data_IF_551849673783
#
_entry.id   IF_551849673783
#
_cell.length_a   1.000
_cell.length_b   1.000
_cell.length_c   1.000
_cell.angle_alpha   90.00
_cell.angle_beta   90.00
_cell.angle_gamma   90.00
#
_symmetry.space_group_name_H-M   'P 1'
#
loop_
_entity.id
_entity.type
_entity.pdbx_description
1 polymer ?
#
# COMPACT_ATOMS: atom_id res chain seq x y z
N UNK A 1 45.79 -70.34 -13.19
CA UNK A 1 45.02 -70.36 -12.11
C UNK A 1 44.63 -69.60 -11.74
N UNK A 2 44.10 -67.64 -12.13
CA UNK A 2 42.95 -67.90 -11.45
C UNK A 2 42.26 -67.50 -9.72
N UNK A 3 42.39 -66.15 -9.77
CA UNK A 3 41.30 -65.18 -9.43
C UNK A 3 40.70 -65.94 -8.22
N UNK A 4 40.58 -64.95 -6.91
CA UNK A 4 39.58 -63.54 -7.16
C UNK A 4 39.68 -63.26 -5.25
N UNK A 5 40.24 -62.14 -4.43
CA UNK A 5 39.89 -62.14 -3.17
C UNK A 5 38.54 -61.43 -3.33
N UNK A 6 37.36 -61.73 -3.19
CA UNK A 6 36.36 -61.01 -3.22
C UNK A 6 36.33 -59.98 -1.82
N UNK A 7 37.11 -58.87 -1.64
CA UNK A 7 36.19 -57.76 -0.84
C UNK A 7 35.77 -57.18 -1.13
N UNK A 8 34.48 -58.58 -0.25
CA UNK A 8 32.77 -57.91 0.03
C UNK A 8 33.02 -56.53 0.44
N UNK A 9 32.90 -55.68 -0.24
CA UNK A 9 32.57 -54.21 0.49
C UNK A 9 31.17 -53.75 1.05
N UNK A 10 31.41 -53.94 2.10
CA UNK A 10 29.87 -54.30 3.35
C UNK A 10 30.00 -52.93 3.47
N UNK A 11 28.94 -51.81 2.48
CA UNK A 11 28.49 -51.05 2.94
C UNK A 11 27.45 -51.23 3.97
N UNK A 12 27.92 -50.79 5.07
CA UNK A 12 27.16 -50.75 6.34
C UNK A 12 25.63 -50.62 6.23
N UNK A 13 24.20 -51.22 5.26
CA UNK A 13 23.30 -50.72 5.53
C UNK A 13 22.64 -49.76 6.20
N UNK A 14 23.20 -49.32 7.63
CA UNK A 14 22.81 -48.00 8.53
C UNK A 14 23.30 -46.98 8.21
N UNK A 15 24.03 -47.15 6.95
CA UNK A 15 24.86 -45.46 6.56
C UNK A 15 24.08 -45.34 5.28
N UNK A 16 23.21 -46.57 4.46
CA UNK A 16 22.45 -46.25 3.62
C UNK A 16 21.48 -45.20 3.27
N UNK A 17 20.82 -45.02 4.76
CA UNK A 17 19.70 -43.97 5.27
C UNK A 17 20.46 -41.87 5.24
N UNK A 18 21.83 -41.81 6.53
CA UNK A 18 22.18 -40.97 6.32
C UNK A 18 23.06 -40.50 4.70
N UNK A 19 23.25 -41.54 4.27
CA UNK A 19 24.02 -41.22 3.03
C UNK A 19 23.21 -40.63 1.70
N UNK A 20 22.42 -41.69 1.79
CA UNK A 20 20.83 -41.36 1.13
C UNK A 20 19.89 -39.62 1.45
N UNK A 21 19.87 -39.17 2.52
CA UNK A 21 19.87 -37.82 3.05
C UNK A 21 20.74 -37.14 2.81
N UNK A 22 21.74 -36.93 2.40
CA UNK A 22 22.95 -35.97 2.06
C UNK A 22 22.65 -35.46 0.60
N UNK A 23 22.28 -36.97 -0.20
CA UNK A 23 22.77 -37.08 -1.43
C UNK A 23 21.41 -36.43 -1.46
N UNK A 24 20.10 -36.33 -1.11
CA UNK A 24 19.16 -36.04 -1.84
C UNK A 24 19.02 -34.54 -1.14
N UNK A 25 19.91 -34.23 -0.16
CA UNK A 25 19.81 -32.65 0.29
C UNK A 25 20.78 -31.63 -0.77
N UNK A 26 21.70 -32.54 -1.61
CA UNK A 26 23.62 -32.42 -2.27
C UNK A 26 22.40 -32.14 -3.50
N UNK A 27 21.55 -32.64 -3.71
CA UNK A 27 20.75 -32.68 -5.51
C UNK A 27 19.83 -31.70 -5.13
N UNK A 28 19.02 -31.21 -4.18
CA UNK A 28 18.29 -30.18 -3.88
C UNK A 28 18.92 -28.78 -4.07
N UNK A 29 20.42 -28.60 -3.47
CA UNK A 29 20.83 -27.54 -3.92
C UNK A 29 21.32 -27.31 -5.11
N UNK A 30 21.29 -27.82 -6.14
CA UNK A 30 21.45 -27.87 -7.52
C UNK A 30 20.85 -26.90 -8.39
N UNK A 31 21.07 -25.77 -8.97
CA UNK A 31 20.51 -25.06 -9.31
C UNK A 31 19.20 -25.43 -10.02
N UNK A 32 19.14 -26.02 -11.21
CA UNK A 32 17.75 -26.79 -11.73
C UNK A 32 16.32 -27.29 -10.94
N UNK A 33 17.20 -27.80 -9.85
CA UNK A 33 16.62 -28.80 -8.49
C UNK A 33 15.91 -27.54 -7.90
N UNK A 34 16.56 -26.31 -6.88
CA UNK A 34 16.10 -25.62 -6.66
C UNK A 34 15.80 -24.32 -6.85
N UNK A 35 15.85 -23.75 -8.12
CA UNK A 35 14.76 -23.08 -8.76
C UNK A 35 13.42 -23.48 -9.23
N UNK A 36 13.14 -24.88 -9.03
CA UNK A 36 11.74 -25.93 -9.29
C UNK A 36 10.87 -26.06 -8.04
N UNK A 37 11.72 -25.92 -6.82
CA UNK A 37 11.42 -27.09 -5.92
C UNK A 37 10.90 -26.06 -4.60
N UNK A 38 11.71 -24.46 -5.04
CA UNK A 38 11.78 -23.84 -3.41
C UNK A 38 10.99 -23.20 -3.00
N UNK A 39 9.84 -22.94 -4.64
CA UNK A 39 8.77 -22.40 -4.14
C UNK A 39 8.05 -23.24 -3.65
N UNK A 40 7.90 -24.62 -4.06
CA UNK A 40 6.87 -25.49 -3.45
C UNK A 40 7.23 -25.86 -2.08
N UNK A 41 8.18 -25.54 -1.91
CA UNK A 41 8.49 -26.09 -0.28
C UNK A 41 7.85 -24.84 0.54
N UNK A 42 8.40 -23.63 -0.06
CA UNK A 42 8.12 -22.29 0.57
C UNK A 42 6.59 -22.14 0.82
N UNK A 43 5.76 -22.62 -0.39
CA UNK A 43 4.15 -22.59 -0.36
C UNK A 43 4.03 -23.60 0.78
N UNK A 44 4.46 -24.92 1.15
CA UNK A 44 3.82 -26.12 1.73
C UNK A 44 4.34 -25.33 3.44
N UNK A 45 5.91 -24.76 3.35
CA UNK A 45 6.13 -24.06 4.87
C UNK A 45 4.85 -23.59 5.40
N UNK A 46 4.24 -22.04 4.17
CA UNK A 46 3.22 -21.00 4.03
C UNK A 46 2.55 -21.81 5.10
N UNK A 47 1.81 -22.66 3.54
CA UNK A 47 0.67 -23.49 4.07
C UNK A 47 0.45 -24.09 5.59
N UNK A 48 1.50 -24.66 5.93
CA UNK A 48 1.71 -25.51 7.28
C UNK A 48 1.73 -24.34 8.55
N UNK A 49 1.94 -23.35 8.07
CA UNK A 49 2.07 -22.29 9.53
C UNK A 49 0.83 -21.35 8.92
N UNK A 50 -0.24 -20.95 8.38
CA UNK A 50 -1.34 -20.96 8.38
C UNK A 50 -2.33 -21.64 8.79
N UNK A 51 -1.97 -23.10 8.64
CA UNK A 51 -3.24 -24.01 9.06
C UNK A 51 -3.49 -24.20 10.67
N UNK A 52 -2.05 -23.24 10.97
CA UNK A 52 -1.91 -23.47 13.03
C UNK A 52 -2.02 -22.12 13.48
N UNK A 53 -1.75 -21.08 12.34
CA UNK A 53 -1.92 -19.80 12.83
C UNK A 53 -2.67 -19.14 11.54
N UNK A 54 -3.95 -18.65 11.24
CA UNK A 54 -4.64 -18.32 10.35
C UNK A 54 -4.22 -16.92 10.43
N UNK A 55 -3.90 -16.37 9.37
CA UNK A 55 -3.44 -14.58 9.47
C UNK A 55 -4.74 -13.77 10.10
N UNK A 56 -6.00 -14.00 9.22
CA UNK A 56 -7.21 -13.47 9.48
C UNK A 56 -7.40 -13.72 10.69
N UNK A 57 -6.92 -14.43 11.90
CA UNK A 57 -7.00 -14.59 13.32
C UNK A 57 -6.30 -13.21 13.96
N UNK A 58 -5.19 -13.06 13.43
CA UNK A 58 -4.54 -12.31 13.74
C UNK A 58 -5.13 -10.77 13.93
N UNK A 59 -4.64 -10.70 15.26
CA UNK A 59 -5.16 -9.01 15.73
C UNK A 59 -4.29 -8.49 16.86
N UNK A 60 -4.12 -7.45 16.68
CA UNK A 60 -3.40 -6.23 16.99
C UNK A 60 -4.04 -5.75 18.13
N UNK A 61 -4.06 -5.23 19.40
CA UNK A 61 -4.79 -4.86 19.94
C UNK A 61 -4.11 -3.38 20.54
N UNK A 62 -4.14 -1.95 20.73
CA UNK A 62 -3.63 -1.21 20.67
C UNK A 62 -3.56 -0.59 22.45
N UNK A 63 -2.68 -0.30 22.87
CA UNK A 63 -2.46 -0.19 24.26
C UNK A 63 -3.09 1.42 25.21
N UNK A 64 -3.48 2.08 24.31
CA UNK A 64 -3.71 3.29 24.07
C UNK A 64 -5.94 3.79 24.44
N UNK A 65 -5.99 2.59 24.80
CA UNK A 65 -7.44 2.83 24.93
C UNK A 65 -7.81 2.11 26.71
N UNK A 66 -7.32 3.17 27.39
CA UNK A 66 -8.35 3.20 28.16
C UNK A 66 -9.89 3.85 27.93
N UNK A 67 -11.10 2.72 28.62
CA UNK A 67 -12.77 2.72 28.04
C UNK A 67 -13.18 4.40 27.99
N UNK A 68 -12.53 5.34 27.21
CA UNK A 68 -13.15 6.39 26.73
C UNK A 68 -14.18 6.21 25.52
N UNK A 69 -15.20 6.12 26.18
CA UNK A 69 -16.23 5.05 25.25
C UNK A 69 -16.22 5.65 24.00
N UNK A 70 -16.39 5.32 22.78
CA UNK A 70 -16.91 5.70 21.47
C UNK A 70 -17.48 6.86 20.83
N UNK A 71 -18.38 6.96 21.92
CA UNK A 71 -19.02 8.26 22.07
C UNK A 71 -18.00 9.55 22.27
N UNK A 72 -17.35 9.22 23.42
CA UNK A 72 -17.05 10.63 24.18
C UNK A 72 -16.05 11.22 22.78
N UNK A 73 -15.17 10.20 21.93
CA UNK A 73 -14.08 10.55 20.95
C UNK A 73 -15.24 10.37 19.82
N UNK A 74 -16.11 10.58 19.53
CA UNK A 74 -17.11 11.15 18.58
C UNK A 74 -17.39 12.63 18.75
N UNK A 75 -17.82 12.77 20.36
CA UNK A 75 -18.18 14.00 20.68
C UNK A 75 -16.62 14.78 20.17
N UNK A 76 -15.81 14.47 20.49
CA UNK A 76 -14.37 15.52 20.22
C UNK A 76 -14.23 15.83 18.62
N UNK A 77 -14.58 14.55 18.13
CA UNK A 77 -13.87 14.88 16.63
C UNK A 77 -15.23 15.36 16.12
N UNK A 78 -16.62 15.46 16.57
CA UNK A 78 -17.63 16.46 16.29
C UNK A 78 -17.56 17.52 16.01
N UNK A 79 -17.05 17.93 17.82
CA UNK A 79 -16.44 19.37 17.97
C UNK A 79 -14.85 20.07 17.15
N UNK A 80 -14.70 19.17 16.92
CA UNK A 80 -13.17 20.13 16.04
C UNK A 80 -13.82 20.00 14.64
N UNK A 81 -14.85 19.17 14.32
CA UNK A 81 -15.19 19.51 13.07
C UNK A 81 -16.17 21.06 13.06
N UNK A 82 -16.56 20.95 14.28
CA UNK A 82 -17.36 21.77 14.36
C UNK A 82 -16.66 23.48 14.76
N UNK A 83 -15.40 23.42 14.52
CA UNK A 83 -14.41 24.51 15.25
C UNK A 83 -14.08 25.12 14.01
N UNK A 84 -14.06 24.40 12.72
CA UNK A 84 -13.01 24.24 11.47
C UNK A 84 -14.29 24.89 10.72
N UNK A 85 -15.57 24.59 11.10
CA UNK A 85 -16.85 25.34 10.27
C UNK A 85 -17.03 26.41 10.74
N UNK A 86 -16.23 27.11 11.84
CA UNK A 86 -16.21 28.45 12.41
C UNK A 86 -15.28 29.84 11.07
N UNK A 87 -16.51 30.72 10.68
CA UNK A 87 -15.56 31.58 9.88
C UNK A 87 -15.11 32.36 11.20
N UNK A 88 -13.90 32.99 10.11
CA UNK A 88 -12.99 34.27 11.02
C UNK A 88 -13.84 35.27 11.62
N UNK A 89 -14.14 35.38 13.08
CA UNK A 89 -14.86 36.42 13.37
C UNK A 89 -14.15 38.29 12.91
N UNK A 90 -15.27 38.84 11.75
CA UNK A 90 -14.85 39.78 10.96
C UNK A 90 -14.66 40.80 11.93
N UNK A 91 -13.78 41.35 12.31
CA UNK A 91 -13.31 42.78 12.91
C UNK A 91 -13.63 43.78 12.17
N UNK A 92 -14.63 44.77 12.45
CA UNK A 92 -14.01 46.21 11.83
C UNK A 92 -14.27 46.88 10.72
N UNK A 93 -15.42 47.42 10.50
CA UNK A 93 -16.35 48.05 9.30
C UNK A 93 -15.73 48.95 8.67
N UNK A 94 -15.40 48.77 7.03
CA UNK A 94 -15.01 50.01 6.37
C UNK A 94 -16.10 49.30 4.99
N UNK A 95 -17.04 50.45 5.22
CA UNK A 95 -18.13 50.07 3.97
C UNK A 95 -16.97 50.44 2.20
N UNK A 96 -17.70 49.57 1.91
CA UNK A 96 -17.21 49.71 0.41
C UNK A 96 -18.43 49.92 -0.70
N UNK A 97 -18.25 51.03 -1.28
CA UNK A 97 -18.78 51.46 -2.52
C UNK A 97 -18.90 50.20 -3.49
N UNK A 98 -20.11 49.92 -4.06
CA UNK A 98 -20.61 49.09 -4.65
C UNK A 98 -20.11 49.02 -6.20
N UNK A 99 -18.92 48.34 -6.42
CA UNK A 99 -17.89 47.69 -8.02
C UNK A 99 -18.91 46.84 -8.50
N UNK A 100 -18.89 46.43 -9.96
CA UNK A 100 -19.64 45.47 -9.99
C UNK A 100 -18.60 44.35 -10.19
N UNK A 101 -18.25 43.62 -9.43
CA UNK A 101 -17.43 42.42 -9.61
C UNK A 101 -18.33 41.36 -9.88
N UNK A 102 -18.38 40.50 -11.47
CA UNK A 102 -19.02 39.78 -11.80
C UNK A 102 -17.65 38.99 -11.40
N UNK A 103 -18.51 38.34 -10.28
CA UNK A 103 -17.65 36.75 -10.39
C UNK A 103 -17.36 35.95 -11.97
N UNK A 104 -16.33 35.48 -12.06
CA UNK A 104 -16.31 34.52 -13.39
C UNK A 104 -17.47 33.18 -13.30
N UNK A 105 -18.13 33.53 -13.53
CA UNK A 105 -18.82 31.99 -14.13
C UNK A 105 -18.32 31.47 -14.98
N UNK A 106 -16.77 30.27 -13.95
CA UNK A 106 -16.56 29.62 -15.35
C UNK A 106 -17.68 28.68 -15.39
N UNK A 107 -18.23 28.75 -16.60
CA UNK A 107 -18.94 27.71 -17.52
C UNK A 107 -18.61 26.47 -17.54
N UNK A 108 -18.59 25.71 -16.44
CA UNK A 108 -18.24 24.04 -16.98
C UNK A 108 -19.01 23.84 -18.25
N UNK A 109 -17.72 23.40 -19.21
CA UNK A 109 -18.79 22.57 -20.39
C UNK A 109 -18.51 21.41 -20.07
N UNK A 110 -20.11 21.04 -20.05
CA UNK A 110 -20.28 19.63 -19.69
C UNK A 110 -19.44 18.35 -20.07
N UNK A 111 -18.83 17.29 -19.25
CA UNK A 111 -17.89 16.57 -19.82
C UNK A 111 -18.65 15.53 -20.36
N UNK A 112 -17.62 14.89 -21.76
CA UNK A 112 -18.66 13.96 -22.62
C UNK A 112 -19.16 12.75 -21.75
N UNK A 113 -20.08 12.22 -22.20
CA UNK A 113 -20.78 11.30 -21.59
C UNK A 113 -19.97 9.78 -21.24
N UNK A 114 -19.28 9.61 -22.35
CA UNK A 114 -18.02 8.38 -22.10
C UNK A 114 -16.85 8.87 -22.66
N UNK A 115 -15.57 8.61 -22.34
CA UNK A 115 -14.18 8.97 -22.52
C UNK A 115 -13.60 7.66 -22.68
N UNK A 116 -12.37 7.15 -23.89
CA UNK A 116 -11.81 5.95 -23.50
C UNK A 116 -10.44 6.43 -24.74
N UNK A 117 -9.18 6.99 -23.64
CA UNK A 117 -8.13 7.02 -24.15
C UNK A 117 -7.83 6.30 -25.09
N UNK A 118 -7.39 6.84 -26.12
CA UNK A 118 -6.25 6.20 -27.25
C UNK A 118 -5.01 6.10 -27.07
N UNK A 119 -4.06 4.82 -27.45
CA UNK A 119 -3.03 5.12 -27.19
C UNK A 119 -2.27 4.18 -26.32
N UNK A 120 -3.02 3.88 -25.68
CA UNK A 120 -2.95 3.15 -24.21
C UNK A 120 -1.96 1.50 -24.12
N UNK A 121 -0.90 1.43 -23.93
CA UNK A 121 -0.13 0.05 -24.37
C UNK A 121 -0.28 -0.69 -23.16
N UNK A 122 -1.25 -1.70 -23.29
CA UNK A 122 -1.16 -2.58 -22.01
C UNK A 122 0.04 -3.60 -21.69
N UNK A 123 -0.04 -3.39 -20.71
CA UNK A 123 1.20 -4.76 -19.85
C UNK A 123 0.93 -5.41 -18.83
N UNK A 124 0.86 -6.68 -18.64
CA UNK A 124 0.51 -7.46 -17.63
C UNK A 124 1.29 -7.45 -16.41
N UNK A 125 1.40 -8.11 -15.48
CA UNK A 125 2.67 -8.50 -14.18
C UNK A 125 2.77 -10.30 -14.38
N UNK A 126 2.47 -10.82 -15.16
CA UNK A 126 2.64 -12.29 -14.90
C UNK A 126 4.19 -12.65 -15.16
N UNK A 127 3.95 -13.69 -14.46
CA UNK A 127 5.61 -13.84 -13.90
C UNK A 127 6.32 -12.95 -13.65
N UNK A 128 6.01 -12.09 -12.67
CA UNK A 128 6.43 -11.42 -12.07
C UNK A 128 5.80 -11.24 -10.45
N UNK A 129 6.09 -11.54 -9.26
CA UNK A 129 5.47 -11.55 -8.21
C UNK A 129 5.65 -10.25 -7.30
N UNK A 130 4.00 -10.04 -7.19
CA UNK A 130 3.81 -8.03 -6.77
C UNK A 130 4.15 -7.08 -7.47
N UNK A 131 4.30 -7.01 -8.90
CA UNK A 131 4.55 -6.41 -9.57
C UNK A 131 3.54 -5.20 -9.69
N UNK A 132 2.15 -5.21 -9.68
CA UNK A 132 0.83 -4.66 -10.00
C UNK A 132 1.30 -3.05 -9.97
N UNK A 133 1.83 -2.28 -8.98
CA UNK A 133 2.52 -0.90 -8.87
C UNK A 133 3.54 -0.56 -10.07
N UNK A 134 4.50 -1.65 -10.33
CA UNK A 134 5.64 -1.14 -11.35
C UNK A 134 5.14 -1.70 -13.00
N UNK A 135 4.23 -2.66 -12.91
CA UNK A 135 3.13 -2.90 -14.19
C UNK A 135 1.90 -1.49 -14.49
N UNK A 136 1.40 -1.35 -13.83
CA UNK A 136 0.78 -0.46 -14.01
C UNK A 136 1.12 1.23 -14.15
N UNK A 137 1.97 1.67 -13.55
CA UNK A 137 3.06 2.71 -13.45
C UNK A 137 3.79 2.65 -14.72
N UNK A 138 4.09 1.57 -15.51
CA UNK A 138 4.90 1.76 -16.90
C UNK A 138 3.67 1.86 -18.01
N UNK A 139 2.80 1.85 -17.85
CA UNK A 139 1.50 1.86 -18.72
C UNK A 139 1.15 3.19 -19.07
N UNK A 140 1.17 3.99 -17.10
CA UNK A 140 1.02 5.73 -17.75
C UNK A 140 2.38 5.91 -18.09
N UNK A 141 3.36 5.69 -17.81
CA UNK A 141 4.70 6.54 -18.49
C UNK A 141 4.67 6.15 -19.63
N UNK A 142 4.15 5.06 -20.58
CA UNK A 142 4.33 4.68 -21.68
C UNK A 142 3.47 5.18 -22.60
N UNK A 143 1.96 5.88 -21.98
CA UNK A 143 1.01 6.62 -22.73
C UNK A 143 1.78 8.36 -23.08
N UNK A 144 2.45 7.71 -22.18
CA UNK A 144 3.42 9.86 -22.84
C UNK A 144 4.64 9.63 -23.57
N UNK A 145 4.60 8.45 -23.81
CA UNK A 145 5.73 8.07 -25.19
C UNK A 145 7.32 7.28 -24.06
N UNK A 146 7.34 7.44 -23.06
CA UNK A 146 8.34 6.61 -22.29
C UNK A 146 8.48 4.93 -23.17
N UNK A 147 9.75 4.91 -23.41
CA UNK A 147 10.42 3.68 -23.90
C UNK A 147 10.76 2.28 -22.80
N UNK A 148 10.63 2.58 -21.65
CA UNK A 148 10.69 1.32 -20.42
C UNK A 148 9.22 0.40 -20.43
N UNK A 149 9.51 -0.37 -19.43
CA UNK A 149 8.71 -1.37 -19.32
C UNK A 149 8.96 -1.68 -17.27
N UNK A 150 8.05 -2.81 -16.97
CA UNK A 150 7.53 -3.24 -15.60
C UNK A 150 9.01 -3.19 -14.96
N UNK A 151 9.98 -4.19 -15.71
CA UNK A 151 11.21 -4.18 -15.33
C UNK A 151 12.11 -3.54 -15.33
N UNK A 152 12.12 -2.64 -15.85
CA UNK A 152 13.04 -1.05 -15.62
C UNK A 152 12.33 -0.57 -14.18
N UNK A 153 11.72 -0.06 -14.03
CA UNK A 153 10.79 0.42 -13.05
C UNK A 153 11.30 -0.59 -11.62
N UNK A 154 10.75 -2.23 -11.64
CA UNK A 154 10.85 -3.00 -10.60
C UNK A 154 12.71 -2.96 -10.43
N UNK A 155 13.50 -2.55 -11.15
CA UNK A 155 14.71 -2.81 -10.63
C UNK A 155 15.15 -1.81 -9.26
N UNK A 156 14.48 -0.85 -9.90
CA UNK A 156 15.05 0.17 -8.46
C UNK A 156 14.07 0.03 -7.64
N UNK A 157 12.23 -0.05 -7.41
CA UNK A 157 11.64 0.09 -6.93
C UNK A 157 11.29 -1.08 -5.69
N UNK A 158 11.51 -2.23 -6.44
CA UNK A 158 11.25 -3.79 -6.01
C UNK A 158 12.49 -4.43 -5.65
N UNK A 159 13.82 -3.78 -5.44
CA UNK A 159 15.14 -4.87 -5.95
C UNK A 159 15.04 -6.32 -5.28
N UNK A 160 13.94 -6.77 -4.83
CA UNK A 160 14.04 -8.32 -4.17
C UNK A 160 12.57 -8.86 -4.75
N UNK A 161 12.62 -10.12 -4.91
CA UNK A 161 11.25 -10.98 -5.76
C UNK A 161 10.22 -10.61 -4.17
N UNK A 162 11.09 -10.60 -2.84
CA UNK A 162 9.84 -11.12 -1.58
C UNK A 162 9.38 -9.69 -1.31
N UNK A 163 9.84 -8.91 -2.04
CA UNK A 163 9.13 -7.64 -1.46
C UNK A 163 7.71 -7.70 -1.86
N UNK A 164 6.73 -7.14 -0.95
CA UNK A 164 5.46 -7.53 -1.35
C UNK A 164 4.42 -6.52 -2.30
N UNK A 165 4.89 -5.47 -2.03
CA UNK A 165 3.89 -3.75 -2.37
C UNK A 165 5.10 -2.59 -2.88
N UNK A 166 4.79 -1.69 -3.73
CA UNK A 166 5.10 -0.41 -4.06
C UNK A 166 4.49 0.30 -3.87
N UNK A 167 4.93 1.60 -2.77
CA UNK A 167 4.21 2.32 -2.18
C UNK A 167 3.59 3.30 -3.42
N UNK A 168 2.41 4.66 -3.32
CA UNK A 168 2.44 5.36 -4.03
C UNK A 168 3.72 6.35 -4.13
N UNK A 169 4.47 6.78 -3.32
CA UNK A 169 5.42 7.67 -3.02
C UNK A 169 6.78 7.33 -3.93
N UNK A 170 6.57 5.59 -4.11
CA UNK A 170 7.73 5.14 -4.68
C UNK A 170 7.62 5.34 -5.69
N UNK A 171 6.62 5.26 -6.73
CA UNK A 171 6.43 5.82 -7.76
C UNK A 171 6.44 7.30 -8.46
N UNK A 172 6.31 7.82 -7.52
CA UNK A 172 6.75 9.53 -7.64
C UNK A 172 8.03 9.90 -7.66
N UNK A 173 8.69 9.00 -6.74
CA UNK A 173 9.85 9.25 -6.92
C UNK A 173 10.71 8.17 -8.04
N UNK A 174 10.39 7.46 -8.48
CA UNK A 174 11.20 6.89 -9.69
C UNK A 174 11.02 7.66 -10.60
N UNK A 175 10.08 8.53 -10.56
CA UNK A 175 9.88 9.81 -11.83
C UNK A 175 10.70 10.71 -11.72
N UNK A 176 10.60 11.35 -10.72
CA UNK A 176 11.70 12.48 -9.96
C UNK A 176 13.20 12.17 -10.44
N UNK A 177 13.75 11.25 -10.12
CA UNK A 177 14.61 10.37 -10.10
C UNK A 177 15.54 10.18 -11.59
N UNK A 178 14.69 9.37 -12.43
CA UNK A 178 15.14 8.44 -13.58
C UNK A 178 14.00 8.98 -14.82
N UNK A 179 12.96 9.85 -15.01
CA UNK A 179 12.39 9.87 -16.14
C UNK A 179 11.97 11.31 -15.83
N UNK A 180 13.19 12.01 -17.36
CA UNK A 180 13.04 13.30 -17.37
C UNK A 180 12.04 13.77 -18.22
N UNK A 181 11.44 15.10 -18.01
CA UNK A 181 10.20 15.62 -18.72
C UNK A 181 9.03 14.98 -18.25
N UNK A 182 9.01 13.88 -17.46
CA UNK A 182 7.57 13.73 -16.93
C UNK A 182 7.46 14.16 -15.38
N UNK A 183 6.62 14.70 -15.13
CA UNK A 183 6.04 15.47 -13.59
C UNK A 183 4.89 14.15 -13.26
N UNK A 184 5.02 14.16 -11.60
CA UNK A 184 4.06 13.56 -11.35
C UNK A 184 3.22 14.11 -10.03
N UNK A 185 2.16 13.43 -9.98
CA UNK A 185 1.21 14.70 -8.88
C UNK A 185 0.71 13.32 -8.22
N UNK A 186 0.83 13.08 -6.41
CA UNK A 186 -0.07 11.93 -5.85
C UNK A 186 -0.51 12.76 -4.84
N UNK A 187 -1.96 12.22 -4.96
CA UNK A 187 -2.97 13.15 -3.72
C UNK A 187 -3.73 11.95 -3.10
N UNK A 188 -4.59 11.87 -1.83
CA UNK A 188 -5.87 11.03 -1.01
C UNK A 188 -7.20 11.65 -1.47
N UNK A 189 -8.04 11.69 -1.89
CA UNK A 189 -9.58 11.73 -1.72
C UNK A 189 -10.32 12.13 -2.67
N UNK A 190 -9.85 11.60 -3.57
CA UNK A 190 -10.14 11.91 -5.12
C UNK A 190 -11.66 10.95 -5.29
N UNK A 191 -12.22 11.52 -5.94
CA UNK A 191 -13.75 11.17 -6.15
C UNK A 191 -13.94 10.68 -7.75
N UNK A 192 -14.90 10.19 -8.36
CA UNK A 192 -15.28 9.53 -9.33
C UNK A 192 -15.41 10.79 -10.58
N UNK A 193 -15.65 12.04 -10.11
CA UNK A 193 -15.89 13.39 -11.24
C UNK A 193 -14.73 13.52 -11.29
N UNK A 194 -13.57 13.45 -10.34
CA UNK A 194 -11.93 14.26 -10.48
C UNK A 194 -11.76 13.08 -11.83
N UNK A 195 -11.53 12.15 -11.60
CA UNK A 195 -11.36 10.96 -12.67
C UNK A 195 -11.92 11.28 -13.69
N UNK A 196 -13.32 11.81 -13.58
CA UNK A 196 -13.95 11.91 -15.12
C UNK A 196 -13.29 13.18 -15.43
N UNK A 197 -12.75 14.57 -14.67
CA UNK A 197 -12.32 15.33 -15.84
C UNK A 197 -10.77 15.47 -16.09
N UNK A 198 -10.22 14.47 -15.42
CA UNK A 198 -8.52 13.99 -16.14
C UNK A 198 -9.03 13.70 -17.35
N UNK A 199 -9.75 12.46 -17.19
CA UNK A 199 -9.58 11.17 -18.54
C UNK A 199 -10.30 12.23 -19.29
N UNK A 200 -11.16 13.38 -19.61
CA UNK A 200 -12.04 14.27 -20.91
C UNK A 200 -10.84 14.75 -21.23
N UNK A 201 -10.11 15.21 -20.21
CA UNK A 201 -8.82 16.29 -20.46
C UNK A 201 -7.35 15.26 -21.22
N UNK A 202 -7.75 14.10 -21.23
CA UNK A 202 -6.79 13.48 -21.89
C UNK A 202 -5.67 12.91 -20.82
N UNK A 203 -6.02 12.57 -19.43
CA UNK A 203 -4.75 12.14 -18.25
C UNK A 203 -5.75 11.23 -17.87
N UNK A 204 -4.70 9.79 -18.36
CA UNK A 204 -4.89 8.81 -17.39
C UNK A 204 -4.06 9.15 -15.90
N UNK A 205 -4.86 8.33 -14.91
CA UNK A 205 -5.19 7.95 -13.50
C UNK A 205 -4.50 6.93 -12.94
N UNK A 206 -3.64 6.38 -12.24
CA UNK A 206 -3.16 5.43 -11.19
C UNK A 206 -3.83 5.21 -10.07
N UNK A 207 -4.62 4.25 -10.06
CA UNK A 207 -5.06 4.15 -8.28
C UNK A 207 -4.75 2.99 -7.63
N UNK A 208 -4.54 2.91 -6.49
CA UNK A 208 -4.64 1.74 -5.48
C UNK A 208 -6.12 1.35 -4.55
N UNK A 209 -6.33 0.46 -4.91
CA UNK A 209 -7.43 -0.01 -4.19
C UNK A 209 -7.57 -1.45 -4.27
N UNK A 210 -8.57 -1.52 -2.68
CA UNK A 210 -8.30 -3.14 -2.23
C UNK A 210 -9.10 -4.17 -3.53
N UNK A 211 -9.29 -5.79 -3.31
CA UNK A 211 -9.43 -6.36 -3.90
C UNK A 211 -9.37 -7.45 -3.23
N UNK A 212 -10.65 -8.40 -3.48
CA UNK A 212 -10.51 -9.52 -3.06
C UNK A 212 -10.42 -10.78 -3.99
N UNK A 213 -9.11 -11.61 -3.68
CA UNK A 213 -9.16 -11.99 -5.17
C UNK A 213 -8.25 -13.92 -4.30
N UNK A 214 -8.56 -15.06 -4.84
CA UNK A 214 -8.13 -16.45 -4.89
C UNK A 214 -6.17 -15.83 -4.64
N UNK A 215 -5.84 -15.92 -3.70
CA UNK A 215 -3.66 -15.79 -3.36
C UNK A 215 -3.87 -17.24 -3.93
N UNK A 216 -1.80 -17.07 -3.45
CA UNK A 216 -1.53 -18.14 -4.17
C UNK A 216 -1.45 -19.74 -3.29
N UNK A 217 -2.11 -19.49 -2.26
CA UNK A 217 -2.69 -20.49 -1.26
C UNK A 217 -4.02 -21.45 -1.69
N UNK A 218 -4.76 -20.33 -2.67
CA UNK A 218 -6.43 -20.82 -3.21
C UNK A 218 -6.97 -20.06 -1.93
N UNK A 219 -6.77 -19.25 -1.22
CA UNK A 219 -7.67 -18.91 -0.14
C UNK A 219 -7.97 -17.44 -0.91
N UNK A 220 -9.31 -16.95 -0.47
CA UNK A 220 -9.67 -15.49 -1.16
C UNK A 220 -9.53 -15.25 0.19
N UNK A 221 -8.80 -13.60 -0.79
CA UNK A 221 -8.13 -12.77 0.52
C UNK A 221 -8.20 -11.72 0.02
N UNK A 222 -8.58 -10.35 1.10
CA UNK A 222 -8.09 -9.20 0.20
C UNK A 222 -6.77 -8.85 0.23
N UNK A 223 -6.63 -7.87 -0.29
CA UNK A 223 -5.44 -7.73 -0.86
C UNK A 223 -5.53 -6.24 -1.70
N UNK A 224 -3.90 -5.31 -1.49
CA UNK A 224 -3.82 -4.48 -2.33
C UNK A 224 -3.41 -4.43 -3.70
N UNK A 225 -4.23 -3.63 -4.86
CA UNK A 225 -3.64 -3.83 -6.41
C UNK A 225 -4.48 -2.23 -7.09
N UNK A 226 -2.77 -2.78 -7.96
CA UNK A 226 -2.81 -1.18 -8.49
C UNK A 226 -3.89 -0.76 -10.05
N UNK A 227 -4.80 -0.21 -9.94
CA UNK A 227 -5.09 0.03 -11.80
C UNK A 227 -4.81 1.11 -12.36
N UNK A 228 -4.69 0.85 -13.93
CA UNK A 228 -4.61 2.00 -14.55
C UNK A 228 -5.84 2.62 -15.20
N UNK A 229 -6.21 3.68 -14.81
CA UNK A 229 -8.00 3.82 -15.68
C UNK A 229 -7.52 4.85 -16.53
N UNK A 230 -8.27 4.18 -17.76
CA UNK A 230 -8.33 4.95 -19.44
C UNK A 230 -9.48 5.46 -19.69
N UNK A 231 -10.23 5.48 -18.95
CA UNK A 231 -11.35 5.86 -19.19
C UNK A 231 -12.89 5.55 -18.64
N UNK A 232 -14.49 6.31 -18.80
CA UNK A 232 -15.53 6.07 -18.29
C UNK A 232 -16.54 6.20 -19.15
N UNK A 233 -17.50 5.11 -19.05
CA UNK A 233 -19.02 5.56 -19.47
C UNK A 233 -20.45 5.81 -18.55
N UNK A 234 -20.60 6.69 -18.67
CA UNK A 234 -21.75 7.29 -17.47
C UNK A 234 -22.95 6.16 -17.86
N UNK A 235 -23.53 5.92 -19.41
CA UNK A 235 -24.47 5.23 -19.58
C UNK A 235 -24.29 4.04 -19.06
N UNK A 236 -23.42 3.49 -18.63
CA UNK A 236 -23.40 1.97 -18.06
C UNK A 236 -22.82 2.23 -16.52
N UNK A 237 -22.47 3.47 -15.88
CA UNK A 237 -21.92 3.84 -14.75
C UNK A 237 -20.70 2.77 -14.39
N UNK A 238 -19.82 3.08 -15.01
CA UNK A 238 -18.62 1.89 -15.39
C UNK A 238 -17.58 3.12 -15.53
N UNK A 239 -15.89 2.91 -14.57
CA UNK A 239 -15.00 2.69 -15.29
C UNK A 239 -13.93 2.34 -16.43
N UNK A 240 -13.35 2.43 -17.26
CA UNK A 240 -13.09 2.01 -18.17
C UNK A 240 -11.39 1.67 -17.36
N UNK A 241 -10.60 0.63 -17.40
CA UNK A 241 -9.60 0.59 -16.50
C UNK A 241 -8.57 -0.66 -16.80
N UNK A 242 -7.14 -0.41 -17.06
CA UNK A 242 -6.18 -1.56 -17.36
C UNK A 242 -6.02 -2.50 -15.80
N UNK A 243 -5.80 -3.39 -15.82
CA UNK A 243 -5.50 -4.48 -14.83
C UNK A 243 -3.99 -5.28 -15.68
N UNK A 244 -3.44 -4.91 -14.33
CA UNK A 244 -1.87 -5.90 -14.82
C UNK A 244 -2.10 -7.14 -14.08
N UNK A 245 -3.08 -7.75 -13.41
CA UNK A 245 -3.39 -8.80 -12.70
C UNK A 245 -4.18 -9.90 -13.26
N UNK A 246 -5.00 -9.50 -14.11
CA UNK A 246 -6.22 -10.20 -14.73
C UNK A 246 -5.61 -10.05 -16.19
N UNK A 247 -6.16 -11.18 -17.41
CA UNK A 247 -5.59 -11.58 -18.25
C UNK A 247 -6.33 -10.56 -19.46
N UNK A 248 -5.87 -9.16 -20.32
CA UNK A 248 -5.88 -8.72 -20.73
C UNK A 248 -7.08 -7.26 -21.13
N UNK A 249 -6.48 -6.23 -21.70
CA UNK A 249 -7.04 -4.63 -21.15
C UNK A 249 -8.34 -4.67 -21.12
N UNK A 250 -8.94 -3.33 -20.79
CA UNK A 250 -9.97 -2.51 -20.99
C UNK A 250 -11.03 -3.17 -19.97
N UNK A 251 -10.44 -3.65 -18.90
CA UNK A 251 -11.66 -3.90 -17.91
C UNK A 251 -13.02 -2.63 -17.78
N UNK A 252 -13.91 -3.34 -17.46
CA UNK A 252 -14.92 -2.12 -17.32
C UNK A 252 -15.39 -2.21 -15.23
N UNK A 253 -15.35 -1.90 -14.90
CA UNK A 253 -15.67 -1.69 -13.35
C UNK A 253 -16.41 -0.50 -12.64
N UNK A 254 -18.00 -1.27 -12.11
CA UNK A 254 -18.94 -0.16 -11.65
C UNK A 254 -18.55 0.07 -10.98
N UNK A 255 -18.99 2.30 -11.20
CA UNK A 255 -18.47 3.30 -9.70
C UNK A 255 -18.69 2.50 -8.43
N UNK A 256 -19.17 2.01 -8.32
CA UNK A 256 -19.76 1.55 -7.18
C UNK A 256 -18.46 0.57 -6.17
N UNK A 257 -18.19 -0.46 -7.34
CA UNK A 257 -17.47 -1.31 -6.49
C UNK A 257 -15.68 -0.28 -6.82
N UNK A 258 -15.74 0.32 -7.32
CA UNK A 258 -14.08 1.02 -7.50
C UNK A 258 -14.38 1.74 -6.86
N UNK A 259 -14.81 2.62 -6.20
CA UNK A 259 -15.05 3.72 -4.82
C UNK A 259 -15.26 2.57 -3.81
N UNK A 260 -16.32 1.73 -3.56
CA UNK A 260 -16.07 0.51 -2.58
C UNK A 260 -14.12 0.11 -2.27
N UNK A 261 -13.77 -0.74 -3.47
CA UNK A 261 -12.36 -0.54 -3.62
C UNK A 261 -11.34 0.62 -3.42
N UNK A 262 -11.82 1.31 -3.73
CA UNK A 262 -10.65 2.74 -3.85
C UNK A 262 -10.69 3.15 -2.24
N UNK A 263 -11.74 3.21 -1.98
CA UNK A 263 -11.75 3.30 -0.27
C UNK A 263 -10.48 2.73 0.42
N UNK A 264 -10.11 1.91 0.50
CA UNK A 264 -8.98 1.19 1.11
C UNK A 264 -8.00 1.80 1.21
N UNK A 265 -7.56 2.65 0.34
CA UNK A 265 -6.92 3.18 -0.23
C UNK A 265 -6.63 4.49 0.26
N UNK A 266 -7.77 4.84 1.25
CA UNK A 266 -7.91 6.44 1.15
C UNK A 266 -8.10 7.23 -0.13
N UNK A 267 -8.56 6.38 -1.12
CA UNK A 267 -8.86 7.19 -2.69
C UNK A 267 -7.58 7.85 -3.02
N UNK A 268 -6.51 7.03 -3.02
CA UNK A 268 -5.19 7.63 -3.49
C UNK A 268 -4.93 7.79 -4.79
N UNK A 269 -4.62 8.87 -5.65
CA UNK A 269 -4.70 8.34 -6.89
C UNK A 269 -3.08 9.28 -7.01
N UNK A 270 -2.04 8.76 -8.50
CA UNK A 270 -0.76 9.41 -9.02
C UNK A 270 -1.58 9.86 -10.60
N UNK A 271 -0.79 10.88 -11.06
CA UNK A 271 -1.24 11.32 -12.40
C UNK A 271 0.10 11.84 -12.71
N UNK A 272 0.71 10.83 -13.67
CA UNK A 272 1.83 11.21 -14.34
C UNK A 272 1.06 12.07 -15.99
N UNK A 273 2.56 13.03 -15.51
CA UNK A 273 2.01 13.66 -17.14
C UNK A 273 3.67 14.61 -17.81
N UNK A 274 3.19 14.97 -18.93
CA UNK A 274 4.40 15.85 -19.73
C UNK A 274 4.28 17.27 -18.41
N UNK A 275 5.85 17.13 -18.08
CA UNK A 275 6.01 18.55 -17.25
C UNK A 275 5.70 19.88 -17.67
N UNK A 276 5.43 19.68 -19.25
CA UNK A 276 5.11 21.36 -19.64
C UNK A 276 3.61 21.50 -19.62
N UNK A 277 2.72 20.40 -19.35
CA UNK A 277 1.22 20.42 -18.51
C UNK A 277 1.12 21.02 -17.12
N UNK A 278 1.90 21.04 -16.43
CA UNK A 278 1.95 20.74 -15.11
C UNK A 278 0.85 22.03 -14.99
N UNK A 279 0.37 23.08 -15.37
CA UNK A 279 -0.85 24.04 -15.35
C UNK A 279 -2.31 23.36 -15.17
N UNK A 280 -2.34 22.27 -16.51
CA UNK A 280 -3.32 22.16 -16.72
C UNK A 280 -3.78 21.13 -15.72
N UNK A 281 -2.74 20.21 -15.26
CA UNK A 281 -3.12 19.34 -14.19
C UNK A 281 -3.70 19.93 -12.73
N UNK A 282 -2.69 21.08 -12.12
CA UNK A 282 -3.15 21.68 -11.01
C UNK A 282 -4.54 22.58 -11.47
N UNK A 283 -4.72 23.04 -12.45
CA UNK A 283 -6.04 23.30 -12.69
C UNK A 283 -7.22 22.34 -12.83
N UNK A 284 -7.01 21.14 -13.47
CA UNK A 284 -8.24 19.83 -13.23
C UNK A 284 -8.16 19.75 -11.90
N UNK A 285 -7.14 19.60 -10.74
CA UNK A 285 -7.11 18.82 -9.26
C UNK A 285 -7.92 20.33 -8.51
N UNK A 286 -8.20 21.59 -8.93
CA UNK A 286 -8.89 22.62 -8.21
C UNK A 286 -8.45 22.55 -6.64
N UNK A 287 -9.17 22.59 -5.66
CA UNK A 287 -8.68 22.51 -4.44
C UNK A 287 -7.82 21.77 -3.92
N UNK A 288 -7.74 20.48 -4.68
CA UNK A 288 -7.23 19.37 -4.41
C UNK A 288 -5.08 20.01 -5.05
N UNK A 289 -5.03 21.00 -5.64
CA UNK A 289 -3.61 21.27 -6.15
C UNK A 289 -3.14 21.81 -5.54
N UNK A 290 -3.35 22.02 -3.92
CA UNK A 290 -2.89 22.66 -2.96
C UNK A 290 -2.54 21.14 -1.85
N UNK A 291 -1.92 20.28 -1.33
CA UNK A 291 -1.31 19.21 -0.54
C UNK A 291 -2.26 19.45 0.66
N UNK A 292 -2.16 19.98 1.37
CA UNK A 292 -2.76 20.51 2.69
C UNK A 292 -4.04 20.26 2.52
N UNK A 293 -4.97 21.73 1.82
CA UNK A 293 -6.32 21.49 1.35
C UNK A 293 -6.76 19.80 0.76
N UNK A 294 -5.65 19.08 -0.13
CA UNK A 294 -6.24 17.69 -0.57
C UNK A 294 -6.14 16.96 0.63
N UNK A 295 -5.09 16.89 1.43
CA UNK A 295 -5.10 16.19 2.76
C UNK A 295 -6.63 16.43 4.03
N UNK A 296 -6.29 17.73 3.87
CA UNK A 296 -7.59 18.01 4.64
C UNK A 296 -8.95 17.25 4.05
N UNK A 297 -9.10 18.07 3.11
CA UNK A 297 -10.39 17.24 2.24
C UNK A 297 -10.45 15.59 2.30
N UNK A 298 -9.47 14.58 1.84
CA UNK A 298 -9.58 13.54 2.52
C UNK A 298 -9.91 13.53 3.70
N UNK A 299 -9.17 13.91 4.62
CA UNK A 299 -9.51 13.83 6.11
C UNK A 299 -11.17 13.58 6.21
N UNK A 300 -11.94 15.10 5.27
CA UNK A 300 -13.38 15.45 5.90
C UNK A 300 -13.92 13.99 5.21
N UNK A 301 -13.76 13.94 3.84
CA UNK A 301 -14.48 12.37 3.52
C UNK A 301 -14.17 11.21 4.36
N UNK A 302 -12.92 11.10 5.30
CA UNK A 302 -12.98 9.80 5.59
C UNK A 302 -13.64 9.96 7.34
N UNK A 303 -13.85 10.95 8.21
CA UNK A 303 -14.56 11.70 8.99
C UNK A 303 -16.05 11.05 8.70
N UNK A 304 -16.55 11.38 7.54
CA UNK A 304 -18.02 11.68 7.09
C UNK A 304 -18.40 9.63 7.19
N UNK A 305 -17.31 9.00 6.34
CA UNK A 305 -17.69 7.96 6.20
C UNK A 305 -17.24 6.82 7.52
N UNK A 306 -16.95 7.41 8.12
CA UNK A 306 -16.81 6.54 8.86
C UNK A 306 -17.56 6.64 10.33
N UNK A 307 -18.38 7.87 10.42
CA UNK A 307 -19.48 7.76 11.27
C UNK A 307 -20.83 7.18 10.20
N UNK A 308 -20.86 7.15 9.44
CA UNK A 308 -21.94 7.02 8.47
C UNK A 308 -21.68 5.38 7.90
N UNK A 309 -20.70 4.39 7.30
CA UNK A 309 -20.68 2.87 7.20
C UNK A 309 -19.90 2.24 8.32
N UNK A 310 -20.81 1.11 8.25
CA UNK A 310 -20.27 0.00 8.66
C UNK A 310 -19.50 -0.88 8.30
N UNK A 311 -19.31 -2.01 9.02
CA UNK A 311 -17.82 -3.16 8.80
C UNK A 311 -16.90 -2.88 8.46
N UNK A 312 -16.64 -3.72 7.78
CA UNK A 312 -15.00 -3.80 7.09
C UNK A 312 -15.31 -2.01 6.61
N UNK A 313 -15.72 -0.83 5.39
CA UNK A 313 -15.83 -0.02 4.81
C UNK A 313 -15.70 1.26 5.87
N UNK A 314 -16.25 1.08 7.43
CA UNK A 314 -16.34 1.49 8.80
C UNK A 314 -14.73 1.81 9.31
N UNK A 315 -13.81 0.42 8.50
CA UNK A 315 -12.47 0.22 9.23
C UNK A 315 -11.76 1.25 8.44
N UNK A 316 -12.16 0.82 7.09
CA UNK A 316 -11.13 1.37 6.02
C UNK A 316 -11.55 2.91 5.91
N UNK A 317 -12.29 3.40 6.47
CA UNK A 317 -13.21 4.81 6.97
C UNK A 317 -12.18 5.49 7.84
N UNK A 318 -12.29 4.93 9.21
CA UNK A 318 -10.98 5.25 10.47
C UNK A 318 -9.96 5.37 10.04
N UNK A 319 -9.42 4.21 9.10
CA UNK A 319 -7.71 3.72 8.82
C UNK A 319 -7.64 5.11 7.61
N UNK A 320 -8.10 5.32 7.27
CA UNK A 320 -8.08 6.76 5.77
C UNK A 320 -8.49 7.78 6.97
N UNK A 321 -9.00 8.24 8.07
CA UNK A 321 -8.70 9.55 9.03
C UNK A 321 -7.32 9.30 9.26
N UNK A 322 -7.25 7.92 9.79
CA UNK A 322 -5.43 7.83 10.48
C UNK A 322 -4.30 8.45 9.45
N UNK A 323 -4.59 7.67 8.60
CA UNK A 323 -3.53 8.39 7.05
C UNK A 323 -3.67 9.65 6.95
N UNK A 324 -4.64 10.45 6.39
CA UNK A 324 -5.02 11.49 5.85
C UNK A 324 -4.46 12.37 7.54
N UNK A 325 -4.69 12.22 8.94
CA UNK A 325 -3.97 12.82 10.03
C UNK A 325 -2.33 12.57 9.60
N UNK A 326 -1.82 11.51 8.97
CA UNK A 326 -0.28 11.28 9.04
C UNK A 326 0.30 12.16 7.84
N UNK A 327 -0.58 12.33 6.31
CA UNK A 327 -0.19 13.46 5.89
C UNK A 327 -0.26 15.09 6.29
N UNK A 328 -1.29 15.06 7.26
CA UNK A 328 -0.85 16.41 8.02
C UNK A 328 0.16 16.42 9.34
N UNK A 329 0.63 15.73 9.31
CA UNK A 329 1.82 15.52 10.78
C UNK A 329 0.64 15.75 11.94
N UNK A 330 -0.55 14.87 12.17
CA UNK A 330 -1.13 15.15 13.17
C UNK A 330 -1.41 13.94 13.97
N UNK A 331 -0.01 13.52 14.56
CA UNK A 331 0.27 12.31 14.43
C UNK A 331 -0.03 11.65 15.99
N UNK A 332 -0.76 12.55 16.96
CA UNK A 332 -1.36 12.11 17.93
C UNK A 332 -3.10 11.44 17.43
N UNK A 333 -3.44 12.59 16.47
CA UNK A 333 -5.16 11.94 16.16
C UNK A 333 -5.15 10.87 15.14
N UNK A 334 -3.70 10.82 14.51
CA UNK A 334 -3.34 9.64 13.57
C UNK A 334 -3.46 8.37 14.39
N UNK A 335 -3.00 8.49 15.78
CA UNK A 335 -2.62 6.99 16.33
C UNK A 335 -4.44 6.90 17.27
N UNK A 336 -4.89 7.61 17.46
CA UNK A 336 -6.73 7.85 17.88
C UNK A 336 -7.42 7.52 16.80
N UNK A 337 -6.99 7.79 15.21
CA UNK A 337 -8.03 7.55 14.61
C UNK A 337 -7.43 5.64 14.37
N UNK A 338 -6.27 5.22 13.67
CA UNK A 338 -5.90 3.94 13.95
C UNK A 338 -6.29 2.92 14.90
N UNK A 339 -6.30 3.30 16.10
CA UNK A 339 -7.10 2.72 17.51
C UNK A 339 -8.18 2.69 17.11
N UNK A 340 -8.98 3.21 16.44
CA UNK A 340 -10.44 3.05 16.39
C UNK A 340 -10.43 1.93 15.48
N UNK A 341 -9.71 1.81 14.17
CA UNK A 341 -9.46 0.98 13.15
C UNK A 341 -9.17 -0.32 13.42
N UNK A 342 -8.38 -0.60 14.11
CA UNK A 342 -7.88 -1.48 14.72
C UNK A 342 -8.84 -2.34 16.15
N UNK A 343 -9.57 -1.82 16.73
CA UNK A 343 -10.48 -1.87 17.57
C UNK A 343 -11.57 -2.57 16.58
N UNK A 344 -12.32 -1.76 15.60
CA UNK A 344 -13.27 -2.12 14.31
C UNK A 344 -12.60 -3.34 13.53
N UNK A 345 -11.04 -3.59 13.40
CA UNK A 345 -10.79 -4.86 13.17
C UNK A 345 -10.96 -6.10 13.66
N UNK A 346 -10.97 -5.52 14.38
CA UNK A 346 -11.04 -6.98 16.36
C UNK A 346 -12.30 -7.66 16.40
N UNK A 347 -13.15 -6.64 15.81
CA UNK A 347 -14.56 -7.36 15.96
C UNK A 347 -14.98 -7.53 14.61
N UNK A 348 -14.47 -7.81 13.78
CA UNK A 348 -14.85 -8.20 12.25
C UNK A 348 -14.88 -9.57 12.26
N UNK A 349 -16.53 -10.39 11.94
CA UNK A 349 -16.36 -11.88 11.93
C UNK A 349 -15.90 -12.62 11.58
N UNK A 350 -15.56 -13.74 11.64
CA UNK A 350 -14.27 -14.92 11.29
C UNK A 350 -14.91 -15.56 10.01
N UNK A 351 -15.57 -15.40 9.73
CA UNK A 351 -16.11 -16.86 8.68
C UNK A 351 -15.64 -16.60 6.98
N UNK A 352 -14.14 -16.25 7.29
CA UNK A 352 -13.12 -16.55 6.40
C UNK A 352 -12.92 -15.95 4.39
N UNK A 353 -12.89 -14.80 5.04
CA UNK A 353 -12.52 -13.70 3.57
C UNK A 353 -12.50 -12.12 3.90
N UNK A 354 -12.96 -11.97 4.96
CA UNK A 354 -13.38 -10.52 4.98
C UNK A 354 -12.30 -9.38 5.81
N UNK A 355 -11.26 -10.45 6.59
CA UNK A 355 -10.50 -9.53 7.12
C UNK A 355 -9.26 -9.51 6.72
N UNK A 356 -9.22 -7.03 6.03
CA UNK A 356 -7.85 -7.35 5.76
C UNK A 356 -6.38 -7.43 6.18
N UNK A 357 -6.32 -8.13 6.39
CA UNK A 357 -4.57 -8.74 7.68
C UNK A 357 -3.47 -8.32 6.68
N UNK A 358 -3.39 -8.23 5.38
CA UNK A 358 -2.37 -7.60 4.41
C UNK A 358 -2.28 -5.75 4.68
N UNK A 359 -3.42 -5.23 5.55
CA UNK A 359 -3.46 -4.19 5.66
C UNK A 359 -1.96 -3.45 5.95
N UNK A 360 -1.13 -3.96 6.94
CA UNK A 360 0.41 -3.27 6.97
C UNK A 360 1.11 -3.64 6.31
N UNK A 361 0.91 -4.37 5.12
CA UNK A 361 1.98 -5.06 4.50
C UNK A 361 1.84 -3.84 2.96
N UNK A 362 0.48 -2.80 3.05
CA UNK A 362 0.60 -2.13 1.78
C UNK A 362 0.56 -0.39 2.49
N UNK A 363 0.62 -0.16 3.97
CA UNK A 363 0.17 0.98 4.60
C UNK A 363 1.11 1.17 5.50
N UNK A 364 1.90 2.17 6.11
CA UNK A 364 3.00 2.12 6.94
C UNK A 364 2.38 3.03 8.01
N UNK A 365 1.01 3.58 7.74
CA UNK A 365 1.00 5.12 8.29
C UNK A 365 1.12 4.87 10.08
N UNK A 366 0.17 3.53 10.22
CA UNK A 366 -0.06 2.73 11.78
C UNK A 366 1.34 3.21 12.42
N UNK A 367 2.67 3.11 12.10
CA UNK A 367 3.96 2.95 12.61
C UNK A 367 4.40 4.43 12.81
N UNK A 368 4.38 5.37 11.88
CA UNK A 368 4.26 6.56 11.89
C UNK A 368 3.34 7.32 13.09
N UNK A 369 2.61 7.11 13.08
CA UNK A 369 1.31 7.63 14.07
C UNK A 369 2.06 6.96 15.47
N UNK A 370 1.67 5.54 15.84
CA UNK A 370 2.35 5.12 17.50
C UNK A 370 4.15 5.87 17.52
N UNK A 371 5.10 5.49 16.47
CA UNK A 371 6.13 6.71 16.84
C UNK A 371 6.50 7.90 17.39
N UNK A 372 5.69 8.49 16.64
CA UNK A 372 5.89 9.87 16.96
C UNK A 372 4.82 10.70 17.64
N UNK A 373 3.96 10.06 18.10
CA UNK A 373 3.10 9.82 19.39
C UNK A 373 4.12 9.44 20.43
N UNK A 374 5.02 8.56 20.60
CA UNK A 374 5.97 7.95 21.40
C UNK A 374 5.12 6.88 21.84
N UNK A 375 4.24 6.02 21.53
CA UNK A 375 4.14 4.69 21.98
C UNK A 375 4.94 4.27 21.03
N UNK A 376 5.88 3.93 21.48
CA UNK A 376 6.65 2.74 21.12
C UNK A 376 6.67 1.00 21.50
N UNK A 377 5.56 1.11 22.26
CA UNK A 377 5.49 -0.61 22.79
C UNK A 377 4.17 -0.84 21.85
N UNK A 378 3.38 0.16 21.44
CA UNK A 378 2.07 -0.14 20.15
C UNK A 378 3.06 -0.34 18.52
N UNK A 379 4.33 0.37 18.12
CA UNK A 379 5.36 0.07 17.41
C UNK A 379 5.74 -1.29 17.10
N UNK A 380 6.31 -1.61 18.41
CA UNK A 380 6.74 -3.09 18.44
C UNK A 380 5.51 -4.27 18.62
N UNK A 381 4.76 -3.91 19.35
CA UNK A 381 3.76 -5.13 18.87
C UNK A 381 3.36 -5.17 17.59
N UNK A 382 2.37 -4.44 17.34
CA UNK A 382 2.15 -4.34 15.54
C UNK A 382 2.74 -4.81 14.70
N UNK A 383 4.38 -4.09 15.02
CA UNK A 383 5.56 -4.88 13.60
C UNK A 383 5.54 -6.58 14.05
N UNK A 384 5.56 -6.71 15.64
CA UNK A 384 5.62 -8.06 15.81
C UNK A 384 4.34 -9.08 15.29
N UNK A 385 2.99 -8.21 15.82
CA UNK A 385 1.77 -9.30 14.67
C UNK A 385 2.23 -9.20 13.54
N UNK A 386 2.46 -8.31 12.41
CA UNK A 386 2.64 -7.70 11.02
C UNK A 386 3.61 -9.44 11.05
N UNK A 387 4.59 -9.36 11.31
CA UNK A 387 5.84 -10.19 11.10
C UNK A 387 5.45 -11.64 11.19
N UNK A 388 4.70 -11.87 12.13
CA UNK A 388 5.15 -13.38 13.13
C UNK A 388 3.21 -13.59 12.78
N UNK A 389 2.32 -12.96 12.64
CA UNK A 389 1.11 -13.62 12.87
C UNK A 389 0.50 -13.76 11.30
N UNK A 390 0.85 -12.16 10.54
CA UNK A 390 0.01 -12.58 9.40
C UNK A 390 0.28 -12.90 7.84
N UNK A 391 1.87 -13.37 8.54
CA UNK A 391 2.57 -13.65 7.34
C UNK A 391 3.63 -14.73 7.30
N UNK A 392 4.20 -15.36 6.48
CA UNK A 392 4.74 -16.55 6.64
C UNK A 392 6.20 -16.67 6.81
N UNK A 393 6.94 -15.66 6.79
CA UNK A 393 8.33 -15.26 6.77
C UNK A 393 8.36 -13.83 6.99
N UNK A 394 9.47 -13.45 7.83
CA UNK A 394 9.44 -11.87 8.68
C UNK A 394 9.99 -11.29 6.75
N UNK A 395 9.33 -11.03 6.11
CA UNK A 395 9.85 -10.69 4.81
C UNK A 395 9.13 -9.03 4.60
N UNK A 396 8.62 -8.20 5.38
CA UNK A 396 8.54 -6.49 5.21
C UNK A 396 9.43 -5.78 6.00
N UNK A 397 10.41 -5.05 4.83
CA UNK A 397 11.55 -4.67 5.68
C UNK A 397 11.12 -3.25 6.19
N UNK A 398 9.75 -2.79 6.28
CA UNK A 398 8.98 -1.68 6.74
C UNK A 398 8.82 -1.54 7.73
N UNK A 399 8.44 -2.88 8.35
CA UNK A 399 7.82 -3.64 9.36
C UNK A 399 9.21 -3.71 10.50
N UNK A 400 10.35 -4.24 9.77
CA UNK A 400 11.64 -4.41 10.67
C UNK A 400 12.00 -2.63 11.08
N UNK A 401 11.94 -2.06 9.76
CA UNK A 401 12.59 -0.90 10.13
C UNK A 401 12.18 -0.16 11.25
N UNK A 402 10.51 -0.01 11.38
CA UNK A 402 9.61 0.39 12.40
C UNK A 402 9.91 -0.28 13.90
N UNK A 403 10.07 -1.64 13.72
CA UNK A 403 10.45 -2.35 15.09
C UNK A 403 11.35 -2.13 15.64
N UNK A 404 12.66 -2.06 14.83
CA UNK A 404 13.95 -1.52 15.14
C UNK A 404 13.64 0.37 15.85
N UNK A 405 13.28 1.01 14.99
CA UNK A 405 12.91 2.17 15.59
C UNK A 405 12.68 2.38 16.94
N UNK A 406 11.65 1.73 17.06
CA UNK A 406 10.63 1.42 18.05
C UNK A 406 11.85 0.94 19.31
N UNK A 407 12.69 -0.41 18.87
CA UNK A 407 13.20 -1.16 19.96
C UNK A 407 14.37 -0.34 20.13
N UNK A 408 15.12 0.86 19.22
CA UNK A 408 15.96 1.69 20.04
C UNK A 408 15.66 2.49 21.16
N UNK A 409 14.27 3.06 20.73
CA UNK A 409 14.05 3.93 21.58
C UNK A 409 13.30 3.21 23.36
N UNK A 410 12.80 1.94 22.91
CA UNK A 410 12.88 1.72 24.12
C UNK A 410 14.44 0.81 24.71
N UNK A 411 15.35 1.10 24.49
CA UNK A 411 16.57 0.77 25.55
C UNK A 411 17.47 -0.10 24.82
N UNK A 412 16.40 -1.32 24.01
CA UNK A 412 16.85 -2.73 22.60
C UNK A 412 17.47 -2.65 22.05
N UNK A 413 18.78 -2.00 21.92
CA UNK A 413 19.64 -1.61 20.81
C UNK A 413 19.99 -2.72 19.86
N UNK A 414 20.23 -4.10 20.75
CA UNK A 414 20.63 -5.09 19.90
C UNK A 414 19.61 -5.76 19.22
N UNK A 415 18.53 -5.56 19.45
CA UNK A 415 17.33 -5.78 18.84
C UNK A 415 17.01 -4.84 17.55
N UNK A 416 17.19 -3.76 17.64
CA UNK A 416 17.27 -2.97 16.52
C UNK A 416 18.19 -3.24 15.78
N UNK A 417 19.11 -3.44 16.21
CA UNK A 417 20.38 -3.81 14.87
C UNK A 417 20.09 -4.84 14.26
N UNK A 418 19.51 -6.09 14.81
CA UNK A 418 18.90 -7.58 14.13
C UNK A 418 17.76 -7.50 13.14
N UNK A 419 17.31 -6.17 13.47
CA UNK A 419 15.71 -5.89 12.34
C UNK A 419 16.32 -5.30 11.65
N UNK A 420 17.45 -3.99 11.59
CA UNK A 420 17.96 -3.55 10.55
C UNK A 420 18.42 -4.17 9.29
N UNK A 421 19.63 -5.06 10.15
CA UNK A 421 20.34 -6.18 9.26
C UNK A 421 19.12 -7.01 8.70
N UNK A 422 18.24 -7.78 9.08
CA UNK A 422 16.97 -8.63 8.54
C UNK A 422 16.52 -7.94 7.22
N UNK A 423 16.22 -5.68 7.56
CA UNK A 423 15.74 -5.84 6.44
C UNK A 423 16.62 -5.50 5.04
N UNK A 424 17.49 -5.21 5.52
CA UNK A 424 19.00 -5.20 4.92
C UNK A 424 18.74 -6.50 3.85
N UNK A 425 18.34 -7.60 4.47
CA UNK A 425 18.38 -8.86 3.81
C UNK A 425 17.78 -9.37 2.85
N UNK A 426 16.46 -8.35 3.26
CA UNK A 426 15.67 -8.75 2.10
C UNK A 426 15.51 -7.16 0.87
N UNK A 427 15.89 -6.32 1.75
CA UNK A 427 16.21 -5.21 0.32
C UNK A 427 17.53 -4.49 0.59
N UNK A 428 18.86 -5.02 0.08
CA UNK A 428 20.04 -4.37 -0.03
C UNK A 428 20.48 -3.21 -0.67
N UNK A 429 21.18 -2.87 0.21
CA UNK A 429 21.05 -1.25 0.07
C UNK A 429 20.65 -0.15 0.46
N UNK A 430 19.00 -0.40 0.93
CA UNK A 430 18.12 -0.04 1.15
C UNK A 430 18.31 0.90 2.14
N UNK A 431 18.55 2.53 1.86
CA UNK A 431 19.22 3.98 2.70
C UNK A 431 18.72 4.08 4.09
N UNK A 432 17.49 3.86 4.13
CA UNK A 432 16.82 3.84 5.27
C UNK A 432 17.27 2.57 6.58
N UNK A 433 17.34 1.95 6.32
CA UNK A 433 18.10 0.80 7.18
C UNK A 433 19.71 0.82 7.32
N UNK A 434 20.42 0.97 6.24
CA UNK A 434 21.91 1.57 6.16
C UNK A 434 22.08 2.72 7.82
N UNK A 435 21.43 4.08 7.18
CA UNK A 435 21.30 5.23 7.83
C UNK A 435 20.66 4.71 9.48
N UNK A 436 19.96 3.67 9.69
CA UNK A 436 19.50 3.20 10.90
C UNK A 436 21.14 2.52 11.51
N UNK A 437 21.69 1.99 10.57
CA UNK A 437 22.81 1.47 11.22
C UNK A 437 24.01 2.35 11.82
N UNK A 438 24.14 3.36 10.43
CA UNK A 438 25.15 4.21 10.73
C UNK A 438 24.98 5.05 12.00
N UNK A 439 23.70 5.29 12.24
CA UNK A 439 23.16 6.32 13.12
C UNK A 439 23.72 5.54 14.76
N UNK A 440 23.84 4.31 14.63
CA UNK A 440 24.05 3.89 15.87
C UNK A 440 25.60 3.24 16.34
N UNK A 441 26.46 3.89 15.39
CA UNK A 441 27.43 3.62 14.71
C UNK A 441 28.19 1.89 14.69
N UNK A 442 26.95 1.23 13.42
CA UNK A 442 27.22 -0.22 13.40
C UNK A 442 27.23 -0.18 11.54
N UNK A 443 28.14 -0.86 11.71
CA UNK A 443 28.19 -1.23 10.02
C UNK A 443 27.07 -2.23 9.23
N UNK A 444 26.58 -1.46 8.25
CA UNK A 444 25.56 -2.13 7.60
C UNK A 444 25.67 -3.54 7.32
#
# INVERSE_FOLDING_TARGET
>A
MLYNPVMHNRFNRIWAIPVSILLLIGVYFLPPVHSRLAWRLDNLSAQIKYFFNPPDEAVFQPSGISQLTIETVIGTVRAEYQLTLTPPAVAGTATPKPGPIARPTITSTPLPASVILAGVKYEDQHNRWNYCGPANFSMALRFWGWDGNRDVIGKVIKPSDKDRNVMPYELTDYVADNVEGISTVQRYGGDVDMLKRFLAAGFPVVVEKGYYERDYTGKVGWMGHYLFVTGYDDAKGEMLVQDTYNDGPNFHVKYKEFEEGWRAFNYVFVVAFPSERESEVMTLLGALANEEQANRHALTVAQQESQSLTGIDRYFAWFNAGTSHIALLEYVDAATAYDYAFNLYANLEETDTTRPYRMMWYQTGPYWAYYYSTRYADVINLATTTLEDTIAKPELEESLLWRGRAYYMAGKTQLAIDDYRAALLIHPKWEPAIQALQDLGVQP
#
